data_IF_697062518470
#
_entry.id   IF_697062518470
#
_cell.length_a   1.000
_cell.length_b   1.000
_cell.length_c   1.000
_cell.angle_alpha   90.00
_cell.angle_beta   90.00
_cell.angle_gamma   90.00
#
_symmetry.space_group_name_H-M   'P 1'
#
loop_
_entity.id
_entity.type
_entity.pdbx_description
1 polymer ?
#
# COMPACT_ATOMS: atom_id res chain seq x y z
N UNK A 1 18.21 17.69 17.51
CA UNK A 1 17.72 17.04 17.64
C UNK A 1 18.50 15.58 17.33
N UNK A 2 19.08 14.64 17.99
CA UNK A 2 20.23 13.34 17.69
C UNK A 2 19.71 12.87 16.04
N UNK A 3 20.75 12.73 15.36
CA UNK A 3 20.29 12.06 14.19
C UNK A 3 19.78 10.68 14.38
N UNK A 4 18.60 10.02 13.61
CA UNK A 4 18.50 8.81 13.67
C UNK A 4 18.79 7.86 13.14
N UNK A 5 18.58 6.29 13.22
CA UNK A 5 19.37 4.82 12.78
C UNK A 5 17.82 4.38 12.47
N UNK A 6 17.77 4.20 10.66
CA UNK A 6 16.86 3.69 10.21
C UNK A 6 17.17 2.11 9.77
N UNK A 7 16.38 1.15 10.17
CA UNK A 7 16.37 0.09 9.36
C UNK A 7 15.32 -0.06 8.96
N UNK A 8 15.43 0.13 7.40
CA UNK A 8 14.54 -0.35 6.41
C UNK A 8 14.49 -1.53 5.99
N UNK A 9 13.07 -2.47 6.16
CA UNK A 9 12.94 -3.62 6.01
C UNK A 9 11.80 -3.47 4.20
N UNK A 10 12.55 -4.25 3.49
CA UNK A 10 12.48 -4.90 2.11
C UNK A 10 11.78 -5.73 1.63
N UNK A 11 11.38 -6.68 0.57
CA UNK A 11 11.72 -7.25 -0.41
C UNK A 11 11.68 -7.21 -1.85
N UNK A 12 13.23 -7.45 -2.00
CA UNK A 12 13.81 -6.88 -3.08
C UNK A 12 13.57 -7.59 -4.25
N UNK A 13 13.39 -8.71 -4.44
CA UNK A 13 12.45 -9.56 -5.37
C UNK A 13 11.59 -8.91 -6.55
N UNK A 14 11.64 -9.21 -7.56
CA UNK A 14 10.84 -8.42 -8.25
C UNK A 14 10.85 -6.76 -8.84
N UNK A 15 12.10 -5.65 -8.16
CA UNK A 15 11.95 -4.99 -8.20
C UNK A 15 12.58 -4.11 -9.37
N UNK A 16 12.04 -3.45 -9.85
CA UNK A 16 12.54 -2.44 -10.88
C UNK A 16 13.56 -1.78 -10.19
N UNK A 17 13.73 -0.60 -11.34
CA UNK A 17 14.96 0.62 -10.82
C UNK A 17 14.30 1.61 -10.45
N UNK A 18 12.74 1.31 -11.04
CA UNK A 18 11.60 2.68 -11.09
C UNK A 18 10.86 2.62 -9.48
N UNK A 19 11.43 1.29 -8.80
CA UNK A 19 10.68 1.57 -7.08
C UNK A 19 11.58 2.29 -6.25
N UNK A 20 10.25 2.71 -5.55
CA UNK A 20 10.60 4.30 -4.99
C UNK A 20 11.43 3.78 -3.59
N UNK A 21 11.62 2.79 -3.16
CA UNK A 21 12.54 2.60 -1.98
C UNK A 21 13.94 2.97 -2.16
N UNK A 22 14.67 2.76 -3.78
CA UNK A 22 15.70 2.92 -3.93
C UNK A 22 16.23 4.89 -3.58
N UNK A 23 15.15 5.24 -4.49
CA UNK A 23 15.00 6.72 -4.53
C UNK A 23 15.03 7.88 -3.23
N UNK A 24 14.26 7.14 -2.55
CA UNK A 24 13.50 7.53 -1.57
C UNK A 24 14.82 6.70 -0.50
N UNK A 25 15.44 6.14 0.16
CA UNK A 25 16.57 5.71 0.46
C UNK A 25 17.58 6.99 0.53
N UNK A 26 17.62 6.55 -0.89
CA UNK A 26 19.21 8.29 -1.42
C UNK A 26 18.59 9.44 -0.90
N UNK A 27 17.21 9.88 -1.03
CA UNK A 27 17.15 10.83 -0.30
C UNK A 27 16.83 11.25 1.51
N UNK A 28 17.03 9.67 1.66
CA UNK A 28 16.98 10.24 2.99
C UNK A 28 18.00 10.24 3.80
N UNK A 29 19.43 9.12 3.34
CA UNK A 29 20.65 9.36 3.48
C UNK A 29 21.21 10.53 3.30
N UNK A 30 20.95 11.47 2.32
CA UNK A 30 20.98 12.62 2.10
C UNK A 30 20.99 13.55 3.73
N UNK A 31 19.65 13.58 4.32
CA UNK A 31 19.09 14.24 5.40
C UNK A 31 20.10 14.08 6.43
N UNK A 32 20.56 15.54 6.60
CA UNK A 32 21.61 15.69 8.25
C UNK A 32 21.25 15.15 9.24
N UNK A 33 19.42 14.51 9.68
CA UNK A 33 18.79 14.10 10.29
C UNK A 33 18.82 12.64 10.74
N UNK A 34 19.41 11.85 9.63
CA UNK A 34 19.74 10.39 9.23
C UNK A 34 21.16 10.41 10.00
N UNK A 35 21.26 9.25 10.65
CA UNK A 35 22.60 8.79 11.01
C UNK A 35 23.06 8.21 10.26
N UNK A 36 22.12 6.72 9.99
CA UNK A 36 22.82 5.58 9.04
C UNK A 36 21.19 5.20 8.50
N UNK A 37 21.30 4.33 7.45
CA UNK A 37 19.96 3.53 6.85
C UNK A 37 20.48 2.23 6.66
N UNK A 38 20.40 1.64 7.35
CA UNK A 38 20.17 -0.24 7.10
C UNK A 38 19.39 -0.78 6.01
N UNK A 39 19.38 -1.65 5.28
CA UNK A 39 18.62 -1.77 4.56
C UNK A 39 18.56 -3.29 4.47
N UNK A 40 17.75 -4.15 4.98
CA UNK A 40 17.47 -5.45 4.76
C UNK A 40 16.41 -5.93 4.06
N UNK A 41 16.68 -7.10 2.94
CA UNK A 41 15.59 -7.74 2.15
C UNK A 41 15.03 -8.93 2.80
N UNK A 42 13.51 -9.42 2.85
CA UNK A 42 13.15 -10.57 3.12
C UNK A 42 13.24 -11.82 1.76
N UNK A 43 13.99 -10.95 0.82
CA UNK A 43 14.51 -11.66 0.15
C UNK A 43 16.09 -12.67 -0.15
N UNK A 44 16.75 -12.10 1.21
CA UNK A 44 17.64 -12.79 2.00
C UNK A 44 17.45 -13.98 2.54
N UNK A 45 17.68 -15.09 1.83
CA UNK A 45 17.56 -16.53 2.96
C UNK A 45 18.40 -16.28 4.59
N UNK A 46 18.64 -15.03 4.75
CA UNK A 46 19.78 -15.30 6.24
C UNK A 46 18.69 -14.65 6.90
N UNK A 47 17.78 -14.46 6.50
CA UNK A 47 17.02 -13.32 7.07
C UNK A 47 15.87 -13.92 7.91
N UNK A 48 16.06 -15.58 7.00
CA UNK A 48 14.71 -15.71 6.91
C UNK A 48 14.31 -16.14 9.02
N UNK A 49 14.58 -16.07 9.99
CA UNK A 49 14.49 -16.27 11.26
C UNK A 49 14.00 -14.58 11.10
N UNK A 50 14.49 -13.86 11.09
CA UNK A 50 13.98 -12.32 11.66
C UNK A 50 12.70 -12.59 10.94
N UNK A 51 12.30 -12.84 9.56
CA UNK A 51 11.30 -12.56 8.86
C UNK A 51 9.98 -13.24 9.27
N UNK A 52 10.76 -14.15 9.71
CA UNK A 52 9.38 -14.99 11.20
C UNK A 52 8.96 -14.75 12.30
N UNK A 53 9.67 -13.70 12.35
CA UNK A 53 9.24 -13.37 13.71
C UNK A 53 10.03 -13.12 15.38
N UNK A 54 11.32 -14.31 14.59
CA UNK A 54 12.59 -13.33 15.85
C UNK A 54 13.22 -12.46 15.70
N UNK A 55 12.71 -11.37 16.68
CA UNK A 55 13.13 -10.22 16.09
C UNK A 55 14.81 -10.30 17.29
N UNK A 56 15.13 -11.40 17.58
CA UNK A 56 16.44 -11.33 18.58
C UNK A 56 17.54 -12.06 17.39
N UNK A 57 16.62 -12.35 16.16
CA UNK A 57 17.93 -13.24 15.28
C UNK A 57 19.21 -11.52 14.43
N UNK A 58 20.10 -11.86 13.79
CA UNK A 58 20.21 -11.02 13.03
C UNK A 58 20.20 -10.82 12.07
N UNK A 59 20.30 -9.70 11.48
CA UNK A 59 19.28 -8.97 10.26
C UNK A 59 20.94 -8.17 9.17
N UNK A 60 21.07 -9.60 7.99
CA UNK A 60 21.92 -9.24 6.80
C UNK A 60 20.85 -8.17 6.15
N UNK A 61 22.32 -7.34 5.60
CA UNK A 61 21.79 -6.00 4.58
C UNK A 61 23.06 -5.45 4.32
N UNK A 62 22.71 -4.23 4.29
CA UNK A 62 23.25 -3.15 3.57
C UNK A 62 23.55 -1.82 4.19
N UNK A 63 24.26 -1.23 4.19
CA UNK A 63 24.26 0.62 4.59
C UNK A 63 24.13 1.08 3.64
N UNK A 64 22.74 1.72 3.44
CA UNK A 64 22.89 2.63 2.07
C UNK A 64 23.44 3.54 2.11
N UNK A 65 23.74 4.08 0.95
CA UNK A 65 24.95 5.54 0.40
C UNK A 65 23.91 5.97 -0.40
N UNK A 66 24.37 6.95 -0.42
CA UNK A 66 23.79 8.06 -1.74
C UNK A 66 23.91 7.50 -3.12
N UNK A 67 24.45 6.57 -3.33
CA UNK A 67 24.76 5.63 -4.75
C UNK A 67 23.95 4.25 -4.37
N UNK A 68 22.86 4.38 -3.57
CA UNK A 68 21.79 2.80 -3.14
C UNK A 68 21.25 2.70 -4.56
N UNK A 69 21.24 1.73 -5.47
CA UNK A 69 20.10 2.02 -6.67
C UNK A 69 19.85 0.15 -6.86
N UNK A 70 18.73 -0.04 -7.61
CA UNK A 70 18.67 -1.11 -8.03
C UNK A 70 19.44 -2.23 -8.35
N UNK A 71 20.54 -1.56 -9.34
CA UNK A 71 21.75 -2.52 -9.47
C UNK A 71 22.79 -2.83 -8.95
N UNK A 72 22.97 -2.04 -7.86
CA UNK A 72 23.97 -2.59 -6.90
C UNK A 72 23.42 -3.32 -5.82
N UNK A 73 22.04 -3.08 -4.96
CA UNK A 73 21.63 -3.95 -4.25
C UNK A 73 21.45 -5.09 -4.22
N UNK A 74 20.75 -5.41 -5.45
CA UNK A 74 20.37 -6.95 -5.65
C UNK A 74 21.44 -7.78 -5.02
N UNK A 75 22.48 -7.42 -5.99
CA UNK A 75 23.68 -8.87 -5.58
C UNK A 75 24.17 -8.11 -4.11
N UNK A 76 24.52 -6.82 -4.24
CA UNK A 76 24.71 -6.50 -2.15
C UNK A 76 23.88 -7.10 -1.33
N UNK A 77 23.06 -7.92 -1.52
CA UNK A 77 21.64 -8.03 -0.11
C UNK A 77 21.98 -9.56 -0.25
N UNK A 78 23.06 -9.97 -0.80
CA UNK A 78 22.87 -11.53 -1.00
C UNK A 78 24.36 -11.30 -0.24
N UNK A 79 25.45 -10.79 -0.90
CA UNK A 79 26.40 -10.89 -0.52
C UNK A 79 27.54 -10.21 0.38
N UNK A 80 26.77 -9.15 1.40
CA UNK A 80 26.66 -8.00 2.16
C UNK A 80 27.72 -8.97 3.28
N UNK A 81 27.92 -8.81 4.24
CA UNK A 81 28.31 -9.06 5.77
C UNK A 81 28.06 -8.35 6.69
N UNK A 82 27.17 -7.11 6.26
CA UNK A 82 26.66 -6.65 6.99
C UNK A 82 25.80 -6.63 8.29
N UNK A 83 25.50 -6.36 9.19
CA UNK A 83 24.80 -7.34 10.03
C UNK A 83 24.15 -5.81 10.79
N UNK A 84 22.54 -5.83 11.36
CA UNK A 84 22.33 -5.04 12.11
C UNK A 84 21.10 -5.86 13.23
N UNK A 85 20.89 -5.44 14.54
CA UNK A 85 19.81 -5.64 14.96
C UNK A 85 18.74 -4.95 15.35
N UNK A 86 17.68 -5.37 15.69
CA UNK A 86 16.43 -4.53 15.63
C UNK A 86 16.35 -3.76 16.71
N UNK A 87 16.36 -3.73 18.03
CA UNK A 87 16.97 -2.95 19.26
C UNK A 87 17.94 -1.46 18.56
N UNK A 88 18.59 -1.90 17.78
CA UNK A 88 19.68 -0.55 17.36
C UNK A 88 19.08 0.52 17.00
N UNK A 89 18.02 -0.11 16.05
CA UNK A 89 17.49 1.10 15.39
C UNK A 89 16.71 2.24 16.00
N UNK A 90 16.49 3.40 16.21
CA UNK A 90 15.20 4.21 16.41
C UNK A 90 14.09 4.77 15.64
N UNK A 91 14.34 4.16 14.24
CA UNK A 91 13.13 4.01 13.12
C UNK A 91 13.11 2.16 12.23
N UNK A 92 12.00 1.97 12.46
CA UNK A 92 11.77 0.68 11.39
C UNK A 92 11.35 1.30 10.46
N UNK A 93 11.52 1.54 9.49
CA UNK A 93 10.65 1.70 7.85
C UNK A 93 10.30 0.38 7.12
N UNK A 94 9.56 -0.12 7.36
CA UNK A 94 8.38 -0.98 6.10
C UNK A 94 8.16 -0.22 5.05
N UNK A 95 8.91 -1.62 4.17
CA UNK A 95 8.70 -1.21 2.69
C UNK A 95 8.69 -2.76 1.89
N UNK A 96 7.66 -3.36 2.64
CA UNK A 96 7.65 -4.68 2.29
C UNK A 96 6.18 -4.62 1.31
N UNK A 97 5.98 -4.99 0.06
CA UNK A 97 4.65 -5.25 -0.36
C UNK A 97 3.59 -6.04 0.43
N UNK A 98 2.55 -5.94 -0.57
CA UNK A 98 1.55 -6.98 -0.32
C UNK A 98 1.64 -8.53 -0.47
N UNK A 99 0.97 -9.45 0.46
CA UNK A 99 0.18 -9.29 1.31
C UNK A 99 0.92 -9.01 2.75
N UNK A 100 0.12 -8.27 3.59
CA UNK A 100 0.87 -8.19 5.03
C UNK A 100 1.20 -9.11 5.63
N UNK A 101 2.16 -9.65 6.01
CA UNK A 101 2.70 -10.85 7.15
C UNK A 101 1.97 -10.81 8.37
N UNK A 102 0.86 -11.20 8.86
CA UNK A 102 0.42 -11.17 9.64
C UNK A 102 1.04 -11.60 10.92
N UNK A 103 2.03 -13.11 11.21
CA UNK A 103 2.69 -13.46 12.13
C UNK A 103 4.04 -12.72 12.13
N UNK A 104 4.50 -11.72 11.41
CA UNK A 104 5.91 -11.12 11.53
C UNK A 104 5.70 -9.56 11.91
N UNK A 105 3.87 -9.20 11.65
CA UNK A 105 3.56 -7.46 11.57
C UNK A 105 2.93 -7.67 13.24
N UNK A 106 2.57 -9.04 13.27
CA UNK A 106 2.33 -8.80 14.86
C UNK A 106 3.59 -9.23 16.55
N UNK A 107 5.02 -10.02 15.47
CA UNK A 107 6.01 -9.92 16.26
C UNK A 107 6.57 -8.89 16.41
N UNK A 108 6.67 -7.70 15.14
CA UNK A 108 7.07 -6.45 15.28
C UNK A 108 6.66 -5.36 16.12
N UNK A 109 5.04 -5.72 16.74
CA UNK A 109 4.30 -4.86 17.48
C UNK A 109 4.25 -5.33 18.89
N UNK A 110 4.95 -6.48 18.84
CA UNK A 110 4.48 -6.87 20.03
C UNK A 110 6.20 -7.21 20.87
N UNK A 111 7.11 -7.06 20.57
CA UNK A 111 8.52 -6.91 20.96
C UNK A 111 8.85 -5.50 21.88
N UNK A 112 8.80 -5.92 23.35
CA UNK A 112 9.34 -5.28 24.21
C UNK A 112 10.52 -6.07 24.77
N UNK A 113 11.58 -5.18 24.46
CA UNK A 113 13.26 -5.28 24.82
C UNK A 113 13.27 -6.05 26.23
N UNK A 114 13.81 -7.63 26.50
CA UNK A 114 13.37 -7.81 27.95
C UNK A 114 14.64 -7.18 29.04
N UNK A 115 15.60 -6.15 28.51
CA UNK A 115 16.67 -5.65 28.86
C UNK A 115 17.24 -4.40 28.53
N UNK A 116 16.59 -4.18 27.86
CA UNK A 116 17.32 -2.74 27.06
C UNK A 116 16.86 -1.37 27.65
N UNK A 117 17.44 -0.37 28.12
CA UNK A 117 17.22 0.83 28.55
C UNK A 117 16.84 1.79 27.58
N UNK A 118 16.27 1.18 26.37
CA UNK A 118 15.79 1.64 25.08
C UNK A 118 14.34 1.73 25.09
N UNK A 119 13.82 2.48 24.43
CA UNK A 119 12.34 2.83 24.20
C UNK A 119 12.17 2.06 22.55
N UNK A 120 11.19 0.88 22.30
CA UNK A 120 11.45 0.64 21.28
C UNK A 120 11.46 1.32 20.37
N UNK A 121 11.45 0.97 19.14
CA UNK A 121 11.80 1.67 17.76
C UNK A 121 10.40 2.43 17.09
N UNK A 122 10.48 3.40 16.74
CA UNK A 122 9.22 3.80 15.87
C UNK A 122 8.87 3.14 14.65
N UNK A 123 7.82 2.38 14.26
CA UNK A 123 7.68 1.44 13.05
C UNK A 123 6.38 2.34 12.04
N UNK A 124 7.47 2.80 10.94
CA UNK A 124 6.58 3.77 9.63
C UNK A 124 6.47 2.55 8.47
N UNK A 125 5.21 1.99 8.01
CA UNK A 125 3.45 2.38 8.26
C UNK A 125 3.62 1.47 10.07
N UNK A 126 2.61 2.04 10.78
CA UNK A 126 2.61 0.60 11.89
C UNK A 126 1.97 -0.39 11.30
N UNK A 127 2.03 -1.43 11.60
CA UNK A 127 1.85 -2.76 11.59
C UNK A 127 0.33 -3.18 11.57
N UNK A 128 0.04 -2.87 12.31
CA UNK A 128 -1.54 -3.23 13.09
C UNK A 128 -2.21 -1.95 12.25
N UNK A 129 -2.31 -1.09 12.03
CA UNK A 129 -2.73 -0.26 11.05
C UNK A 129 -2.71 -0.15 9.65
N UNK A 130 -1.51 -1.04 9.34
CA UNK A 130 -1.48 -1.65 7.60
C UNK A 130 -2.41 -2.75 7.62
N UNK A 131 -2.65 -3.75 8.73
CA UNK A 131 -3.41 -4.93 8.15
C UNK A 131 -4.93 -4.02 8.48
N UNK A 132 -5.25 -3.13 9.39
CA UNK A 132 -6.90 -2.57 9.51
C UNK A 132 -7.19 -1.87 8.61
N UNK A 133 -6.09 -0.80 7.87
CA UNK A 133 -6.58 -0.09 6.66
C UNK A 133 -6.48 -0.78 5.53
N UNK A 134 -5.88 -1.66 5.15
CA UNK A 134 -5.51 -2.43 4.11
C UNK A 134 -6.50 -3.41 3.72
N UNK A 135 -7.55 -3.41 4.42
CA UNK A 135 -8.59 -4.18 4.50
C UNK A 135 -9.19 -3.08 3.13
N UNK A 136 -10.57 -4.11 1.96
CA UNK A 136 -11.34 -2.94 1.34
C UNK A 136 -13.08 -2.96 2.35
N UNK A 137 -12.90 -3.59 3.47
CA UNK A 137 -13.88 -3.29 4.11
C UNK A 137 -13.85 -1.90 4.86
N UNK A 138 -12.35 -1.57 5.07
CA UNK A 138 -12.23 -0.13 5.75
C UNK A 138 -12.54 0.61 5.34
N UNK A 139 -12.74 0.81 3.69
CA UNK A 139 -13.69 1.74 2.95
C UNK A 139 -15.06 1.97 3.55
N UNK A 140 -15.47 1.05 4.40
CA UNK A 140 -16.96 1.64 5.41
C UNK A 140 -16.83 2.96 6.18
N UNK A 141 -15.72 3.27 6.21
CA UNK A 141 -15.64 4.61 7.26
C UNK A 141 -15.77 5.51 6.55
N UNK A 142 -15.62 5.32 4.95
CA UNK A 142 -15.64 6.90 4.15
C UNK A 142 -16.61 6.46 3.54
N UNK A 143 -18.16 6.02 3.59
CA UNK A 143 -19.09 5.84 2.36
C UNK A 143 -19.53 7.08 1.75
N UNK A 144 -18.81 8.59 2.84
CA UNK A 144 -19.48 9.58 1.51
C UNK A 144 -18.62 10.05 0.45
N UNK A 145 -17.24 9.13 0.55
CA UNK A 145 -16.16 9.76 -0.55
C UNK A 145 -16.03 8.23 -1.88
N UNK A 146 -16.90 7.42 -1.41
CA UNK A 146 -16.94 6.00 -2.22
C UNK A 146 -17.82 5.84 -3.14
N UNK A 147 -18.15 4.90 -4.00
CA UNK A 147 -19.25 4.48 -4.62
C UNK A 147 -20.08 3.84 -3.86
N UNK A 148 -21.60 3.30 -4.28
CA UNK A 148 -22.40 2.46 -3.16
C UNK A 148 -21.42 1.37 -2.77
N UNK A 149 -21.26 0.67 -1.30
CA UNK A 149 -20.14 -0.31 -1.36
C UNK A 149 -21.27 -1.06 -0.41
N UNK A 150 -21.09 -2.35 0.24
CA UNK A 150 -22.27 -3.04 1.05
C UNK A 150 -21.32 -4.42 1.25
N UNK A 151 -20.96 -4.28 2.88
CA UNK A 151 -20.87 -6.12 3.22
C UNK A 151 -21.60 -7.09 2.65
N UNK A 152 -21.39 -8.30 2.18
CA UNK A 152 -21.99 -9.29 1.47
C UNK A 152 -21.24 -10.43 2.16
N UNK A 153 -22.70 -11.49 2.70
CA UNK A 153 -22.51 -13.24 3.30
C UNK A 153 -23.34 -13.64 3.01
N UNK A 154 -23.89 -13.10 1.57
CA UNK A 154 -25.12 -14.71 1.08
C UNK A 154 -25.03 -14.43 -0.47
N UNK A 155 -24.65 -15.44 -1.22
CA UNK A 155 -25.49 -15.00 -2.67
C UNK A 155 -26.66 -14.55 -3.05
N UNK A 156 -27.66 -14.74 -2.22
CA UNK A 156 -28.66 -13.98 -2.61
C UNK A 156 -29.26 -12.42 -2.13
N UNK A 157 -27.98 -11.81 -1.02
CA UNK A 157 -27.71 -10.69 -0.70
C UNK A 157 -27.42 -9.95 -2.14
N UNK A 158 -26.34 -10.56 -3.11
CA UNK A 158 -25.48 -10.40 -3.95
C UNK A 158 -26.36 -10.11 -5.23
N UNK A 159 -27.18 -11.53 -5.66
CA UNK A 159 -28.04 -11.69 -6.41
C UNK A 159 -29.42 -10.12 -6.44
N UNK A 160 -30.09 -10.02 -5.05
CA UNK A 160 -30.53 -8.91 -4.86
C UNK A 160 -29.96 -7.86 -5.09
N UNK A 161 -28.74 -7.31 -4.89
CA UNK A 161 -28.30 -6.35 -5.16
C UNK A 161 -27.40 -5.88 -6.22
N UNK A 162 -27.90 -6.75 -7.41
CA UNK A 162 -27.37 -7.24 -9.16
C UNK A 162 -28.64 -7.35 -9.81
N UNK A 163 -29.84 -7.03 -9.17
CA UNK A 163 -30.96 -6.38 -9.93
C UNK A 163 -31.05 -5.00 -9.55
N UNK A 164 -30.27 -4.52 -8.87
CA UNK A 164 -30.67 -2.92 -8.60
C UNK A 164 -29.00 -2.33 -8.94
N UNK A 165 -28.06 -3.11 -8.79
CA UNK A 165 -26.65 -2.33 -9.47
C UNK A 165 -26.17 -3.38 -10.13
N UNK A 166 -25.70 -2.40 -11.34
CA UNK A 166 -24.26 -3.52 -11.65
C UNK A 166 -23.16 -3.38 -10.73
N UNK A 167 -22.68 -4.65 -9.93
CA UNK A 167 -21.50 -4.57 -9.03
C UNK A 167 -19.88 -4.58 -9.59
N UNK A 168 -19.49 -5.16 -8.58
CA UNK A 168 -18.19 -5.47 -8.70
C UNK A 168 -17.34 -6.08 -7.05
N UNK A 169 -17.45 -7.21 -7.54
CA UNK A 169 -16.84 -7.93 -5.62
C UNK A 169 -15.33 -7.84 -5.54
N UNK A 170 -15.30 -7.49 -4.60
CA UNK A 170 -13.23 -7.46 -4.38
C UNK A 170 -13.11 -8.16 -3.19
N UNK A 171 -12.16 -8.92 -3.17
CA UNK A 171 -11.81 -9.69 -2.43
C UNK A 171 -11.01 -8.48 -1.03
N UNK A 172 -11.67 -8.69 0.10
CA UNK A 172 -10.95 -7.71 1.10
C UNK A 172 -10.00 -7.93 1.35
N UNK A 173 -9.17 -9.04 1.09
CA UNK A 173 -7.36 -8.63 1.57
C UNK A 173 -6.53 -8.79 0.45
N UNK A 174 -6.93 -9.26 -1.00
CA UNK A 174 -5.92 -9.27 -2.52
C UNK A 174 -5.94 -7.80 -2.86
N UNK A 175 -4.85 -7.75 -3.49
CA UNK A 175 -4.61 -6.64 -4.38
C UNK A 175 -3.89 -6.81 -5.69
N UNK A 176 -3.88 -5.62 -6.29
CA UNK A 176 -3.85 -5.82 -7.73
C UNK A 176 -4.51 -6.32 -8.83
N UNK A 177 -5.93 -6.38 -8.26
CA UNK A 177 -7.07 -6.17 -9.20
C UNK A 177 -6.99 -8.13 -9.21
N UNK A 178 -6.67 -8.67 -8.22
CA UNK A 178 -7.07 -10.21 -8.29
C UNK A 178 -7.61 -10.42 -7.97
N UNK A 179 -8.82 -11.33 -8.40
CA UNK A 179 -9.95 -11.68 -7.61
C UNK A 179 -11.23 -10.60 -7.66
N UNK A 180 -10.96 -10.24 -8.57
CA UNK A 180 -12.11 -8.55 -8.59
C UNK A 180 -13.24 -9.62 -9.35
N UNK A 181 -14.30 -9.77 -9.50
CA UNK A 181 -15.82 -10.25 -10.42
C UNK A 181 -16.40 -9.02 -10.26
N UNK A 182 -17.05 -9.09 -11.84
CA UNK A 182 -17.90 -7.67 -12.33
C UNK A 182 -19.26 -8.47 -12.44
N UNK A 183 -20.18 -8.27 -11.52
CA UNK A 183 -21.68 -8.67 -11.70
C UNK A 183 -22.31 -7.53 -12.94
N UNK A 184 -22.72 -8.37 -13.93
CA UNK A 184 -23.34 -7.48 -14.92
C UNK A 184 -24.45 -8.24 -15.76
N UNK A 185 -25.72 -7.56 -15.58
CA UNK A 185 -26.99 -8.77 -16.46
C UNK A 185 -26.98 -10.07 -16.66
N UNK A 186 -26.81 -10.28 -15.04
CA UNK A 186 -26.96 -11.91 -14.74
C UNK A 186 -26.05 -12.46 -15.31
N UNK A 187 -25.03 -11.94 -15.12
CA UNK A 187 -23.89 -12.52 -15.31
C UNK A 187 -22.50 -12.12 -14.65
N UNK A 188 -21.75 -13.42 -14.03
CA UNK A 188 -20.36 -12.91 -12.75
C UNK A 188 -19.07 -12.82 -14.53
N UNK A 189 -18.61 -11.65 -14.38
CA UNK A 189 -16.92 -12.38 -14.68
C UNK A 189 -15.99 -12.15 -14.21
N UNK A 190 -14.62 -12.94 -14.13
CA UNK A 190 -13.84 -13.34 -13.37
C UNK A 190 -12.85 -13.81 -14.20
N UNK A 191 -11.59 -13.30 -14.07
CA UNK A 191 -10.44 -13.35 -14.60
C UNK A 191 -10.68 -13.40 -16.58
N UNK A 192 -11.44 -12.67 -16.68
CA UNK A 192 -12.18 -12.42 -18.62
C UNK A 192 -12.99 -13.80 -18.94
N UNK A 193 -13.57 -14.75 -17.93
CA UNK A 193 -14.75 -15.65 -17.89
C UNK A 193 -15.79 -15.04 -17.72
N UNK A 194 -16.88 -15.33 -18.56
CA UNK A 194 -18.29 -14.81 -18.22
C UNK A 194 -19.01 -15.80 -18.84
N UNK A 195 -19.56 -16.20 -16.61
CA UNK A 195 -19.85 -16.83 -16.06
C UNK A 195 -21.73 -16.89 -15.88
N UNK A 196 -22.61 -17.49 -15.75
CA UNK A 196 -23.71 -17.64 -15.21
C UNK A 196 -24.06 -16.96 -13.84
N UNK A 197 -24.97 -15.85 -13.47
CA UNK A 197 -24.51 -15.61 -11.99
C UNK A 197 -25.03 -16.49 -10.87
N UNK A 198 -26.27 -17.52 -11.25
CA UNK A 198 -26.18 -18.09 -10.24
C UNK A 198 -25.39 -19.40 -10.35
N UNK A 199 -24.83 -20.16 -11.50
CA UNK A 199 -23.78 -20.83 -11.30
C UNK A 199 -22.53 -20.33 -10.59
N UNK A 200 -22.33 -19.15 -10.37
CA UNK A 200 -20.60 -18.66 -10.34
C UNK A 200 -21.10 -18.34 -8.43
N UNK A 201 -22.00 -18.02 -7.93
CA UNK A 201 -22.89 -18.06 -7.02
C UNK A 201 -22.79 -19.27 -5.81
N UNK A 202 -23.08 -20.59 -6.81
CA UNK A 202 -22.85 -21.56 -6.20
C UNK A 202 -21.77 -22.01 -5.93
N UNK A 203 -20.46 -22.04 -6.80
CA UNK A 203 -19.14 -22.10 -6.69
C UNK A 203 -18.91 -21.26 -5.79
N UNK A 204 -19.09 -20.27 -5.47
CA UNK A 204 -18.26 -19.42 -4.43
C UNK A 204 -18.95 -19.19 -3.29
N UNK A 205 -20.09 -20.10 -3.08
CA UNK A 205 -21.04 -19.64 -1.69
C UNK A 205 -20.45 -19.88 -0.36
N UNK A 206 -18.72 -21.02 -0.54
CA UNK A 206 -17.86 -21.05 0.53
C UNK A 206 -17.13 -19.88 0.89
N UNK A 207 -16.53 -18.77 -0.62
CA UNK A 207 -15.97 -17.76 -0.03
C UNK A 207 -16.79 -16.93 0.63
N UNK A 208 -18.07 -16.64 0.02
CA UNK A 208 -19.00 -15.31 0.08
C UNK A 208 -19.89 -15.95 1.15
N UNK A 209 -19.95 -16.62 1.90
CA UNK A 209 -20.56 -16.89 3.56
C UNK A 209 -19.04 -16.75 4.34
N UNK A 210 -17.98 -16.91 4.24
CA UNK A 210 -16.38 -16.17 5.07
C UNK A 210 -16.66 -14.87 5.18
N UNK A 211 -17.61 -14.01 4.33
CA UNK A 211 -17.31 -12.44 4.65
C UNK A 211 -16.43 -12.21 3.41
N UNK A 212 -15.18 -12.93 2.83
CA UNK A 212 -14.75 -12.41 1.90
C UNK A 212 -14.48 -11.37 0.93
N UNK A 213 -16.09 -10.86 0.78
CA UNK A 213 -16.00 -10.05 -0.42
C UNK A 213 -16.31 -8.69 0.13
N UNK A 214 -16.27 -6.99 -0.16
CA UNK A 214 -16.93 -6.07 -0.23
C UNK A 214 -17.76 -5.66 -1.55
N UNK A 215 -18.75 -6.07 -1.81
CA UNK A 215 -19.59 -5.48 -2.66
C UNK A 215 -19.18 -4.11 -3.34
N UNK A 216 -18.98 -3.34 -4.49
CA UNK A 216 -19.23 -2.17 -4.69
C UNK A 216 -20.27 -1.98 -6.25
N UNK A 217 -20.58 -0.47 -6.43
CA UNK A 217 -21.40 -0.60 -7.46
C UNK A 217 -20.58 0.03 -8.11
N UNK A 218 -20.79 -0.87 -9.31
CA UNK A 218 -19.66 -1.24 -10.68
C UNK A 218 -19.77 0.50 -11.41
N UNK A 219 -18.79 1.39 -11.59
CA UNK A 219 -18.98 2.70 -12.27
C UNK A 219 -18.35 2.86 -13.69
N UNK A 220 -19.66 3.46 -14.50
CA UNK A 220 -19.71 3.33 -16.06
C UNK A 220 -18.25 3.78 -16.71
N UNK A 221 -17.81 4.68 -15.47
CA UNK A 221 -16.26 5.75 -15.98
C UNK A 221 -15.28 5.38 -15.41
N UNK A 222 -14.99 4.31 -15.53
CA UNK A 222 -14.22 3.28 -14.90
C UNK A 222 -12.66 3.11 -16.05
N UNK A 223 -12.88 3.14 -17.45
CA UNK A 223 -12.54 3.57 -18.03
C UNK A 223 -11.69 4.92 -18.73
N UNK A 224 -12.06 6.15 -17.57
CA UNK A 224 -11.54 7.27 -17.35
C UNK A 224 -9.80 6.74 -16.42
N UNK A 225 -9.75 5.76 -15.87
CA UNK A 225 -8.52 5.49 -15.42
C UNK A 225 -8.71 5.24 -13.74
N UNK A 226 -7.95 4.57 -12.86
CA UNK A 226 -7.52 4.71 -11.88
C UNK A 226 -6.62 5.66 -11.33
N UNK A 227 -6.84 7.00 -10.52
CA UNK A 227 -5.79 7.82 -10.34
C UNK A 227 -5.69 7.42 -8.98
N UNK A 228 -3.99 7.43 -8.15
CA UNK A 228 -3.30 7.23 -7.75
C UNK A 228 -2.87 8.65 -6.93
N UNK A 229 -3.53 8.81 -5.65
CA UNK A 229 -2.91 9.91 -4.94
C UNK A 229 -1.69 9.77 -3.93
N UNK A 230 -0.59 10.10 -4.01
CA UNK A 230 0.16 10.09 -2.83
C UNK A 230 0.02 10.99 -1.73
N UNK A 231 0.09 10.13 -0.38
CA UNK A 231 -0.36 10.71 1.10
C UNK A 231 0.76 10.55 1.86
N UNK A 232 1.96 11.55 2.28
CA UNK A 232 3.10 11.16 3.39
C UNK A 232 2.18 12.71 4.41
N UNK A 233 2.22 12.25 5.75
CA UNK A 233 2.05 12.92 6.94
C UNK A 233 0.77 13.84 6.94
N UNK A 234 -0.30 13.19 6.15
CA UNK A 234 -1.76 13.71 6.04
C UNK A 234 -1.65 15.26 4.71
N UNK A 235 -0.62 14.78 3.91
CA UNK A 235 -0.32 16.00 3.13
C UNK A 235 -0.32 15.20 1.32
N UNK A 236 -0.70 15.73 0.18
CA UNK A 236 -1.03 15.40 -0.53
C UNK A 236 0.25 15.61 -1.79
N UNK A 237 1.32 14.68 -2.16
CA UNK A 237 2.69 14.84 -2.60
C UNK A 237 2.88 15.37 -3.99
N UNK A 238 1.19 14.43 -4.69
CA UNK A 238 1.68 14.35 -6.10
C UNK A 238 -0.04 13.16 -6.00
N UNK A 239 -0.33 12.90 -7.56
CA UNK A 239 -1.37 12.17 -8.27
C UNK A 239 -0.32 11.69 -9.56
N UNK A 240 -0.63 10.50 -10.12
CA UNK A 240 -0.58 9.83 -11.26
C UNK A 240 -2.57 9.11 -11.72
N UNK A 241 -2.41 8.91 -12.87
CA UNK A 241 -4.17 8.40 -13.44
C UNK A 241 -3.23 7.05 -14.17
N UNK A 242 -3.43 6.10 -14.13
CA UNK A 242 -2.92 4.94 -14.72
C UNK A 242 -4.22 4.11 -15.59
N UNK A 243 -4.15 4.33 -16.85
CA UNK A 243 -5.26 4.03 -17.72
C UNK A 243 -5.15 2.92 -18.28
N UNK A 244 -6.70 2.20 -18.26
CA UNK A 244 -6.51 0.51 -18.73
C UNK A 244 -6.54 0.47 -20.43
N UNK A 245 -5.26 -0.81 -20.76
CA UNK A 245 -5.54 -0.83 -22.04
C UNK A 245 -6.90 -1.00 -22.78
N UNK A 246 -7.24 -0.68 -24.04
CA UNK A 246 -8.26 -0.95 -25.16
C UNK A 246 -9.25 -2.16 -24.83
N UNK A 247 -10.13 -2.01 -24.44
CA UNK A 247 -10.83 -3.43 -24.22
C UNK A 247 -10.31 -4.02 -22.85
N UNK A 248 -10.16 -3.49 -21.83
CA UNK A 248 -9.67 -3.88 -20.28
C UNK A 248 -10.35 -2.91 -19.51
N UNK A 249 -11.16 -3.54 -18.67
CA UNK A 249 -11.93 -3.06 -17.38
C UNK A 249 -11.00 -2.37 -16.38
N UNK A 250 -9.88 -3.51 -16.57
CA UNK A 250 -8.90 -3.08 -15.34
C UNK A 250 -7.68 -2.78 -15.55
N UNK A 251 -7.27 -1.85 -14.44
CA UNK A 251 -6.07 -0.61 -14.66
C UNK A 251 -4.59 -1.93 -14.24
N UNK A 252 -4.40 -2.60 -14.58
CA UNK A 252 -3.01 -3.21 -13.81
C UNK A 252 -1.85 -2.41 -15.13
N UNK A 253 -1.18 -1.59 -13.91
CA UNK A 253 0.03 -0.74 -14.89
C UNK A 253 0.80 -2.34 -15.41
N UNK A 254 0.97 -2.90 -14.71
CA UNK A 254 1.50 -4.28 -14.75
C UNK A 254 1.67 -5.11 -15.86
N UNK A 255 0.42 -4.29 -16.38
CA UNK A 255 -0.12 -5.32 -18.09
C UNK A 255 -0.12 -3.82 -19.43
N UNK A 256 0.65 -2.82 -19.39
CA UNK A 256 0.96 -2.45 -20.04
C UNK A 256 0.18 -0.64 -20.05
N UNK A 257 -0.48 -0.81 -18.56
CA UNK A 257 -0.72 0.92 -18.28
C UNK A 257 -0.12 1.53 -18.36
N UNK A 258 -0.59 3.05 -19.16
CA UNK A 258 0.03 4.25 -19.10
C UNK A 258 -0.16 4.91 -17.83
N UNK A 259 1.13 5.66 -16.75
CA UNK A 259 0.98 6.85 -15.77
C UNK A 259 1.20 7.65 -16.45
N UNK A 260 0.08 8.94 -16.54
CA UNK A 260 0.09 9.97 -16.64
C UNK A 260 0.11 10.95 -15.66
N UNK A 261 0.41 12.07 -15.40
CA UNK A 261 0.50 13.08 -14.52
C UNK A 261 -1.03 13.61 -14.33
N UNK A 262 -1.58 13.79 -12.83
CA UNK A 262 -2.91 14.05 -12.55
C UNK A 262 -2.69 15.12 -11.20
N UNK A 263 -3.65 16.10 -11.92
CA UNK A 263 -4.17 17.07 -11.00
C UNK A 263 -5.11 16.75 -10.14
N UNK A 264 -4.98 16.93 -8.87
CA UNK A 264 -6.26 17.04 -7.50
C UNK A 264 -7.36 17.72 -7.82
N UNK A 265 -8.46 17.27 -7.74
CA UNK A 265 -9.67 17.67 -8.15
C UNK A 265 -10.33 18.30 -6.36
N UNK A 266 -11.02 18.72 -6.19
CA UNK A 266 -11.46 20.22 -4.78
C UNK A 266 -12.32 18.69 -3.81
N UNK A 267 -12.95 17.97 -4.58
CA UNK A 267 -13.35 16.79 -4.15
C UNK A 267 -12.41 15.70 -3.67
N UNK A 268 -11.39 15.67 -4.60
CA UNK A 268 -9.80 14.58 -3.58
C UNK A 268 -9.46 15.14 -2.39
N UNK A 269 -9.32 16.78 -2.36
CA UNK A 269 -8.66 16.78 -1.08
C UNK A 269 -9.66 16.38 -0.47
N UNK A 270 -11.01 17.26 -0.48
CA UNK A 270 -12.06 17.26 0.98
C UNK A 270 -11.85 15.61 1.18
N UNK A 271 -12.00 14.63 0.36
CA UNK A 271 -11.64 13.35 0.65
C UNK A 271 -9.99 13.18 1.49
N UNK A 272 -9.23 13.64 1.03
CA UNK A 272 -7.90 12.93 2.04
C UNK A 272 -7.74 13.69 2.70
N UNK A 273 -8.55 15.12 3.23
CA UNK A 273 -8.57 15.76 4.79
C UNK A 273 -9.36 14.87 5.62
N UNK A 274 -10.40 14.18 5.04
CA UNK A 274 -11.33 13.21 6.07
C UNK A 274 -10.11 11.71 5.77
N UNK A 275 -9.97 11.51 5.49
CA UNK A 275 -9.26 10.14 5.79
C UNK A 275 -8.14 10.11 6.19
N UNK A 276 -7.02 11.52 5.75
CA UNK A 276 -6.06 11.27 6.73
C UNK A 276 -5.37 11.17 8.05
N UNK A 277 -6.61 11.78 8.93
CA UNK A 277 -6.30 12.14 10.19
C UNK A 277 -6.85 10.77 10.91
N UNK A 278 -7.91 9.70 10.37
CA UNK A 278 -8.21 8.68 10.70
C UNK A 278 -7.06 7.65 10.40
N UNK A 279 -6.21 7.39 8.93
CA UNK A 279 -5.08 6.62 8.72
C UNK A 279 -3.83 6.86 9.80
N UNK A 280 -3.98 8.32 9.76
CA UNK A 280 -2.33 8.53 10.58
C UNK A 280 -2.66 8.26 12.59
N UNK A 281 -4.05 8.05 12.61
CA UNK A 281 -4.39 7.94 14.49
C UNK A 281 -3.74 6.01 14.36
N UNK A 282 -3.83 5.47 13.44
CA UNK A 282 -3.92 4.36 13.31
C UNK A 282 -2.33 3.96 12.87
N UNK A 283 -1.03 4.99 12.77
CA UNK A 283 -0.23 5.17 12.74
C UNK A 283 0.30 4.89 11.20
N UNK A 284 -0.68 5.37 9.92
CA UNK A 284 -0.48 4.92 8.91
C UNK A 284 -0.40 6.33 8.36
N UNK A 285 1.50 6.62 7.80
CA UNK A 285 2.03 7.88 7.49
C UNK A 285 1.84 7.95 6.14
N UNK A 286 2.52 6.87 5.23
CA UNK A 286 2.59 7.03 3.82
C UNK A 286 1.54 6.16 3.24
N UNK A 287 0.35 6.64 2.72
CA UNK A 287 -0.46 5.51 1.68
C UNK A 287 -0.89 6.16 0.37
N UNK A 288 -1.47 5.30 -0.34
CA UNK A 288 -1.95 5.50 -1.71
C UNK A 288 -3.23 5.77 -1.58
N UNK A 289 -3.72 6.68 -1.97
CA UNK A 289 -5.56 6.87 -2.30
C UNK A 289 -5.88 6.35 -3.61
N UNK A 290 -6.41 5.20 -4.01
CA UNK A 290 -6.98 5.02 -5.61
C UNK A 290 -8.19 5.77 -5.21
N UNK A 291 -8.47 6.23 -6.09
CA UNK A 291 -10.02 6.43 -7.02
C UNK A 291 -10.02 6.52 -8.47
N UNK A 292 -11.16 6.57 -8.74
CA UNK A 292 -12.25 5.99 -10.36
C UNK A 292 -12.97 7.15 -10.36
N UNK A 293 -13.50 7.21 -11.48
CA UNK A 293 -14.67 8.37 -12.00
C UNK A 293 -15.98 7.35 -11.47
N UNK A 294 -16.97 8.11 -10.52
CA UNK A 294 -18.12 8.05 -11.06
C UNK A 294 -18.95 8.08 -12.48
N UNK A 295 -20.59 7.94 -11.86
CA UNK A 295 -21.52 8.00 -12.85
C UNK A 295 -21.54 9.42 -13.39
N UNK A 296 -21.12 10.58 -12.03
CA UNK A 296 -21.45 11.73 -12.56
C UNK A 296 -20.45 12.60 -12.84
N UNK A 297 -19.34 11.85 -13.04
CA UNK A 297 -18.18 12.47 -13.67
C UNK A 297 -17.06 12.88 -12.44
N UNK A 298 -17.27 12.29 -10.84
CA UNK A 298 -17.00 12.63 -9.98
C UNK A 298 -15.56 11.85 -9.75
N UNK A 299 -14.57 12.15 -8.95
CA UNK A 299 -13.78 10.75 -8.29
C UNK A 299 -14.18 10.77 -6.84
N UNK A 300 -14.24 9.28 -6.49
CA UNK A 300 -14.24 8.72 -5.58
C UNK A 300 -13.41 7.87 -5.37
N UNK A 301 -12.99 7.54 -4.04
CA UNK A 301 -12.40 6.49 -3.12
C UNK A 301 -12.79 4.88 -3.22
N UNK A 302 -11.70 4.35 -4.17
CA UNK A 302 -11.67 2.90 -4.47
C UNK A 302 -11.02 1.90 -3.77
N UNK A 303 -9.95 2.37 -3.34
CA UNK A 303 -8.59 1.67 -2.58
C UNK A 303 -7.97 2.38 -1.89
N UNK A 304 -7.13 1.88 -0.28
CA UNK A 304 -6.34 2.39 0.31
C UNK A 304 -5.18 1.77 0.21
N UNK A 305 -3.99 1.96 -0.15
CA UNK A 305 -2.79 1.33 -0.22
C UNK A 305 -1.88 1.74 1.08
N UNK A 306 -1.64 0.79 1.88
CA UNK A 306 -1.01 0.94 3.05
C UNK A 306 0.06 0.48 3.35
N UNK A 307 0.98 -0.21 2.63
CA UNK A 307 2.12 -1.13 2.83
C UNK A 307 2.80 -0.39 1.85
N UNK A 308 3.97 -0.88 1.03
CA UNK A 308 4.90 -0.25 0.06
C UNK A 308 4.40 0.56 -1.30
N UNK A 309 3.94 1.18 -0.69
CA UNK A 309 3.57 2.18 -2.37
C UNK A 309 4.22 2.84 -3.01
N UNK A 310 4.39 2.57 -4.34
CA UNK A 310 5.35 3.34 -5.52
C UNK A 310 4.87 4.40 -5.80
N UNK A 311 5.48 5.43 -6.96
CA UNK A 311 5.26 6.31 -7.37
C UNK A 311 6.23 7.83 -6.92
N UNK A 312 6.46 8.02 -6.01
CA UNK A 312 7.32 9.07 -5.85
C UNK A 312 8.15 9.54 -6.91
N UNK A 313 9.38 8.87 -7.49
CA UNK A 313 10.01 9.40 -8.26
C UNK A 313 9.55 10.18 -9.57
N UNK A 314 8.58 9.56 -9.94
CA UNK A 314 7.62 9.44 -11.11
C UNK A 314 7.19 10.70 -10.54
N UNK A 315 5.99 10.92 -9.64
CA UNK A 315 5.57 12.26 -8.97
C UNK A 315 6.76 13.43 -9.03
N UNK A 316 7.93 13.24 -8.05
CA UNK A 316 8.98 14.24 -8.75
C UNK A 316 9.11 14.63 -10.25
N UNK A 317 9.75 13.72 -11.01
CA UNK A 317 9.87 13.86 -12.39
C UNK A 317 8.87 14.62 -13.32
N UNK A 318 7.25 14.34 -12.98
CA UNK A 318 6.51 14.88 -13.53
C UNK A 318 5.63 16.36 -13.27
N UNK A 319 5.85 16.56 -11.68
CA UNK A 319 5.58 17.81 -11.24
C UNK A 319 6.62 18.61 -11.11
N UNK A 320 7.71 18.06 -11.11
CA UNK A 320 8.76 19.12 -10.83
C UNK A 320 9.30 19.84 -9.77
N UNK A 321 8.20 19.35 -8.72
CA UNK A 321 8.47 19.53 -7.08
C UNK A 321 9.31 18.39 -6.75
N UNK A 322 9.84 19.21 -5.59
CA UNK A 322 10.82 18.20 -4.63
C UNK A 322 9.90 17.01 -3.84
N UNK A 323 8.96 16.05 -4.33
CA UNK A 323 8.62 15.12 -3.64
C UNK A 323 9.50 13.97 -2.72
N UNK A 324 10.60 14.00 -3.32
CA UNK A 324 11.17 12.88 -3.05
C UNK A 324 11.54 13.42 -1.04
N UNK A 325 12.16 15.00 -1.43
CA UNK A 325 12.63 15.14 0.02
C UNK A 325 11.34 15.74 0.95
N UNK A 326 9.85 16.01 0.50
CA UNK A 326 8.86 16.28 0.96
C UNK A 326 8.36 15.14 1.90
N UNK A 327 8.09 13.91 0.88
CA UNK A 327 8.43 12.91 1.78
C UNK A 327 9.36 12.37 2.76
N UNK A 328 10.58 12.80 2.88
CA UNK A 328 11.05 12.85 4.23
C UNK A 328 11.13 13.44 5.41
N UNK A 329 10.98 14.92 4.66
CA UNK A 329 10.03 16.25 5.41
C UNK A 329 9.03 15.45 6.58
N UNK A 330 7.97 15.04 5.68
CA UNK A 330 6.58 14.42 6.37
C UNK A 330 6.90 12.81 7.24
N UNK A 331 8.09 12.27 6.75
CA UNK A 331 8.25 11.16 7.56
C UNK A 331 8.96 12.06 8.99
N UNK A 332 9.95 12.89 9.39
CA UNK A 332 10.48 13.59 10.45
C UNK A 332 9.67 14.32 10.84
N UNK A 333 8.83 14.88 10.49
CA UNK A 333 7.22 15.34 11.12
C UNK A 333 6.85 14.72 12.01
N UNK A 334 6.27 13.08 11.45
CA UNK A 334 5.78 12.32 12.21
C UNK A 334 6.15 11.75 13.56
N UNK A 335 7.93 11.94 12.87
CA UNK A 335 8.87 11.36 14.02
C UNK A 335 8.99 12.27 15.55
N UNK A 336 9.00 13.08 15.24
CA UNK A 336 9.39 14.81 15.97
C UNK A 336 8.69 14.78 17.10
N UNK A 337 7.12 14.01 17.24
CA UNK A 337 6.09 14.23 18.28
C UNK A 337 6.48 13.11 19.10
N UNK A 338 7.41 11.37 18.40
CA UNK A 338 7.08 10.24 19.19
C UNK A 338 8.66 9.45 19.60
N UNK A 339 9.74 10.57 19.09
CA UNK A 339 11.18 10.45 19.77
C UNK A 339 11.86 11.31 20.38
#
# INVERSE_FOLDING_TARGET
>A
MKALNFLILTDHRGHSDQNSLYALTQQLVKDARTAAAFVASRGDARNAAFFAGDLSAPIYGLVASQAFSQATAAEEFLTSQATSQYAEADVIWLRLPPPADRGFFAALSSFAPASAPKKAPVIINNPEGIIETGSKAFLQHFTAFTAPIWSVTSGSQIQELSEQHALVLKPLREYGGRGLVRILEGFAEEEGLKIPLGEWLEKANSTITSGAYLAMKYLKNVSAGDKRILVVNGRILGASVRVPAPGQWLCNVSQGGTSLAADIAPEEEKMIAAVAPVLLNKGVVIFGADTLVDDDGKRVLSELNTNSIGGFPQAEAQSGRPVLQQTINGIYDYLAARL
#
